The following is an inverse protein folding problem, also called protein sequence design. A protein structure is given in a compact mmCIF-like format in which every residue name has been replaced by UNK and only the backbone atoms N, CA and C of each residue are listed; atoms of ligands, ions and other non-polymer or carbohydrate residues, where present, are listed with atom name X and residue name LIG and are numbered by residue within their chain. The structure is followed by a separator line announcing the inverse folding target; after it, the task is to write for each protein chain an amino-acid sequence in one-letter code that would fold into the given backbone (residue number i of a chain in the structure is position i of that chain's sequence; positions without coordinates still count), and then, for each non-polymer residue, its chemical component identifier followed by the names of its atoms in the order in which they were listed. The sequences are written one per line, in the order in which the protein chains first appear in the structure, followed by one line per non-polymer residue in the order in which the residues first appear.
data_IF_000718573709
#
_entry.id   IF_000718573709
#
_cell.length_a   1.000
_cell.length_b   1.000
_cell.length_c   1.000
_cell.angle_alpha   90.00
_cell.angle_beta   90.00
_cell.angle_gamma   90.00
#
_symmetry.space_group_name_H-M   'P 1'
#
loop_
_entity.id
_entity.type
_entity.pdbx_description
1 polymer ?
#
# COMPACT_ATOMS: atom_id res chain seq x y z
N UNK A 1 -1.30 17.83 14.93
CA UNK A 1 -1.93 16.54 14.25
C UNK A 1 -1.55 16.02 13.17
N UNK A 2 -0.11 15.47 12.84
CA UNK A 2 0.65 15.15 11.63
C UNK A 2 -0.49 13.61 11.22
N UNK A 3 -1.36 14.21 10.15
CA UNK A 3 -2.27 13.07 9.65
C UNK A 3 -1.06 12.60 8.09
N UNK A 4 -0.19 11.49 8.82
CA UNK A 4 0.62 10.59 8.34
C UNK A 4 -0.62 10.66 6.79
N UNK A 5 -0.23 11.39 5.77
CA UNK A 5 -0.70 11.20 4.59
C UNK A 5 -0.31 9.92 3.48
N UNK A 6 -0.78 8.62 4.31
CA UNK A 6 -0.02 7.30 3.48
C UNK A 6 -0.49 7.37 2.33
N UNK A 7 0.10 7.67 1.30
CA UNK A 7 -0.82 7.65 -0.37
C UNK A 7 -1.43 6.42 -0.91
N UNK A 8 -2.54 6.78 -1.62
CA UNK A 8 -3.28 5.61 -1.98
C UNK A 8 -3.47 5.60 -3.85
N UNK A 9 -4.04 4.58 -4.36
CA UNK A 9 -4.09 4.13 -5.74
C UNK A 9 -5.51 4.85 -5.66
N UNK A 10 -6.11 6.16 -6.01
CA UNK A 10 -7.38 6.16 -6.72
C UNK A 10 -7.88 5.21 -7.55
N UNK A 11 -8.94 4.46 -7.55
CA UNK A 11 -9.10 3.71 -8.81
C UNK A 11 -10.81 3.76 -8.37
N UNK A 12 -11.28 4.09 -9.50
CA UNK A 12 -13.02 4.25 -10.16
C UNK A 12 -13.40 3.21 -9.63
N UNK A 13 -13.97 2.68 -9.26
CA UNK A 13 -14.79 1.14 -8.91
C UNK A 13 -15.95 1.50 -10.04
N UNK A 14 -16.76 2.49 -10.22
CA UNK A 14 -17.92 2.56 -10.77
C UNK A 14 -17.16 2.64 -12.46
N UNK A 15 -16.22 2.50 -13.04
CA UNK A 15 -15.48 2.27 -14.48
C UNK A 15 -14.62 1.29 -14.97
N UNK A 16 -15.22 0.34 -13.87
CA UNK A 16 -14.48 -1.21 -14.18
C UNK A 16 -15.06 -2.27 -15.17
N UNK A 17 -13.96 -2.50 -16.23
CA UNK A 17 -12.54 -3.19 -16.18
C UNK A 17 -12.05 -1.84 -17.07
N UNK A 18 -10.85 -1.55 -15.79
CA UNK A 18 -9.97 -0.27 -16.23
C UNK A 18 -8.34 -0.73 -16.14
N UNK A 19 -7.63 -0.16 -17.09
CA UNK A 19 -6.09 0.11 -17.06
C UNK A 19 -5.66 1.04 -17.32
N UNK A 20 -4.79 1.53 -16.24
CA UNK A 20 -4.18 2.77 -16.47
C UNK A 20 -3.04 2.81 -15.82
N UNK A 21 -2.15 3.36 -16.32
CA UNK A 21 -0.63 4.25 -15.83
C UNK A 21 -0.65 4.61 -14.14
N UNK A 22 0.72 4.40 -14.03
CA UNK A 22 0.60 4.32 -12.51
C UNK A 22 2.62 4.52 -12.43
N UNK A 23 3.11 5.57 -11.80
CA UNK A 23 4.86 5.18 -11.35
C UNK A 23 4.67 5.07 -10.32
N UNK A 24 5.64 4.07 -9.78
CA UNK A 24 5.39 3.42 -8.90
C UNK A 24 7.31 2.93 -8.37
N UNK A 25 7.82 4.17 -7.47
CA UNK A 25 9.12 4.23 -7.25
C UNK A 25 10.57 4.51 -8.92
N UNK A 26 9.86 5.16 -9.15
CA UNK A 26 10.13 6.04 -10.58
C UNK A 26 10.53 4.74 -11.71
N UNK A 27 9.45 3.67 -11.59
CA UNK A 27 8.94 2.82 -12.46
C UNK A 27 7.73 3.11 -13.27
N UNK A 28 6.99 3.13 -14.59
CA UNK A 28 6.29 2.73 -15.12
C UNK A 28 5.60 1.84 -14.93
N UNK A 29 4.02 1.74 -14.71
CA UNK A 29 3.81 0.50 -15.08
C UNK A 29 2.06 0.68 -15.07
N UNK A 30 1.58 -0.57 -15.97
CA UNK A 30 0.14 -0.18 -16.07
C UNK A 30 -0.64 -1.28 -15.14
N UNK A 31 -1.89 -1.18 -14.61
CA UNK A 31 -2.47 -1.86 -13.87
C UNK A 31 -3.94 -1.57 -14.25
N UNK A 32 -4.50 -2.79 -14.70
CA UNK A 32 -5.48 -3.26 -14.84
C UNK A 32 -6.65 -4.19 -13.33
N UNK A 33 -7.45 -3.28 -13.55
CA UNK A 33 -8.25 -3.24 -12.43
C UNK A 33 -9.90 -4.28 -12.99
N UNK A 34 -10.35 -4.98 -12.66
CA UNK A 34 -11.50 -5.90 -12.68
C UNK A 34 -12.64 -6.23 -11.60
N UNK A 35 -13.69 -6.38 -11.80
CA UNK A 35 -14.95 -6.56 -10.64
C UNK A 35 -15.44 -7.97 -11.01
N UNK A 36 -15.76 -8.84 -10.48
CA UNK A 36 -15.85 -9.78 -10.49
C UNK A 36 -17.42 -10.30 -9.51
N UNK A 37 -18.42 -9.51 -10.24
CA UNK A 37 -19.86 -9.37 -9.77
C UNK A 37 -20.15 -11.23 -9.22
N UNK A 38 -19.92 -12.61 -9.88
CA UNK A 38 -20.29 -13.90 -9.30
C UNK A 38 -19.44 -14.05 -7.97
N UNK A 39 -18.37 -13.41 -7.59
CA UNK A 39 -17.77 -13.96 -6.66
C UNK A 39 -17.48 -12.75 -5.41
N UNK A 40 -17.98 -11.61 -5.91
CA UNK A 40 -18.12 -10.33 -5.32
C UNK A 40 -16.54 -9.76 -4.74
N UNK A 41 -15.77 -9.51 -5.84
CA UNK A 41 -13.92 -9.22 -5.23
C UNK A 41 -13.61 -8.95 -7.14
N UNK A 42 -12.43 -7.84 -6.14
CA UNK A 42 -11.51 -7.04 -7.41
C UNK A 42 -10.55 -7.96 -7.31
N UNK A 43 -9.99 -8.41 -8.93
CA UNK A 43 -8.82 -8.78 -9.48
C UNK A 43 -8.05 -7.30 -10.05
N UNK A 44 -6.63 -7.46 -9.38
CA UNK A 44 -5.84 -6.67 -10.24
C UNK A 44 -4.49 -7.21 -11.11
N UNK A 45 -4.61 -6.38 -12.54
CA UNK A 45 -3.61 -6.91 -13.45
C UNK A 45 -2.17 -6.23 -13.42
N UNK A 46 -1.17 -6.59 -13.18
CA UNK A 46 0.45 -5.73 -13.43
C UNK A 46 0.86 -6.21 -15.14
N UNK A 47 0.92 -4.85 -15.63
CA UNK A 47 1.82 -4.74 -16.98
C UNK A 47 3.03 -3.65 -16.93
N UNK A 48 4.16 -4.16 -17.42
CA UNK A 48 5.04 -2.96 -17.60
C UNK A 48 4.79 -2.07 -18.50
N UNK A 49 5.70 -0.74 -18.78
CA UNK A 49 5.37 0.39 -19.62
C UNK A 49 4.94 -0.02 -21.03
N UNK A 50 5.11 -1.32 -21.79
CA UNK A 50 4.72 -1.71 -22.49
C UNK A 50 3.68 -2.26 -23.08
N UNK A 51 2.82 -2.74 -22.11
CA UNK A 51 1.15 -3.34 -21.75
C UNK A 51 2.07 -4.65 -21.83
N UNK A 52 3.54 -5.38 -21.47
CA UNK A 52 3.46 -6.92 -21.54
C UNK A 52 3.23 -7.10 -19.71
N UNK A 53 2.23 -8.38 -20.11
CA UNK A 53 1.94 -8.54 -18.52
C UNK A 53 2.67 -9.26 -17.34
N UNK A 54 2.98 -9.06 -16.52
CA UNK A 54 3.88 -9.39 -15.68
C UNK A 54 3.02 -10.26 -14.29
N UNK A 55 1.73 -9.88 -14.25
CA UNK A 55 1.32 -10.48 -13.08
C UNK A 55 -0.37 -10.42 -13.62
N UNK A 56 -1.04 -11.69 -13.66
CA UNK A 56 -2.57 -11.76 -14.19
C UNK A 56 -3.75 -11.77 -12.46
N UNK A 57 -4.64 -11.51 -12.96
CA UNK A 57 -5.71 -11.90 -12.34
C UNK A 57 -5.72 -11.99 -10.72
N UNK A 58 -4.91 -11.38 -9.76
CA UNK A 58 -4.53 -11.11 -8.31
C UNK A 58 -5.54 -10.85 -7.56
N UNK A 59 -6.05 -11.36 -6.57
CA UNK A 59 -7.08 -11.03 -6.48
C UNK A 59 -6.99 -10.14 -5.36
N UNK A 60 -8.09 -9.15 -5.03
CA UNK A 60 -7.73 -7.96 -4.05
C UNK A 60 -8.53 -8.78 -2.47
N UNK A 61 -7.44 -8.70 -1.75
CA UNK A 61 -7.58 -9.27 -0.40
C UNK A 61 -7.07 -8.51 1.04
N UNK A 62 -7.70 -7.99 1.75
CA UNK A 62 -8.07 -7.04 3.04
C UNK A 62 -6.74 -7.57 3.35
N UNK A 63 -5.84 -6.13 3.91
CA UNK A 63 -4.99 -6.01 4.78
C UNK A 63 -4.13 -7.25 4.30
N UNK A 64 -4.42 -7.94 3.40
CA UNK A 64 -2.57 -8.69 2.65
C UNK A 64 -2.45 -7.93 1.27
N UNK A 65 -1.03 -7.95 1.26
CA UNK A 65 0.05 -7.55 0.31
C UNK A 65 -0.14 -8.40 -1.01
N UNK A 66 -0.02 -7.59 -1.81
CA UNK A 66 -0.13 -7.98 -3.52
C UNK A 66 0.96 -8.54 -3.74
N UNK A 67 0.96 -9.62 -4.37
CA UNK A 67 2.42 -10.75 -5.17
C UNK A 67 3.49 -10.95 -3.63
N UNK A 68 2.68 -10.71 -2.89
CA UNK A 68 3.29 -11.38 -1.45
C UNK A 68 4.64 -12.53 -1.52
N UNK A 69 4.09 -13.56 -2.33
CA UNK A 69 4.42 -15.10 -2.37
C UNK A 69 5.11 -14.80 -3.72
N UNK A 70 5.01 -13.79 -4.48
CA UNK A 70 5.87 -14.10 -6.09
C UNK A 70 7.33 -13.35 -5.69
N UNK A 71 8.36 -14.09 -6.32
CA UNK A 71 9.54 -13.49 -6.44
C UNK A 71 9.59 -13.37 -8.20
N UNK A 72 9.78 -12.04 -8.19
CA UNK A 72 10.04 -11.64 -10.10
C UNK A 72 10.28 -10.76 -9.71
N UNK A 73 11.82 -10.27 -10.28
CA UNK A 73 12.36 -8.97 -10.10
C UNK A 73 11.90 -7.86 -11.29
N UNK A 74 10.37 -7.97 -11.72
CA UNK A 74 10.23 -6.95 -12.40
C UNK A 74 8.57 -6.12 -11.57
N UNK A 75 8.07 -6.73 -10.11
CA UNK A 75 7.08 -6.03 -9.49
C UNK A 75 7.60 -4.80 -8.82
N UNK A 76 7.11 -3.92 -8.52
CA UNK A 76 7.11 -2.94 -7.88
C UNK A 76 8.13 -2.72 -6.89
N UNK A 77 8.91 -1.92 -6.40
CA UNK A 77 9.59 -2.31 -5.30
C UNK A 77 9.15 -1.61 -3.98
N UNK A 78 7.41 -0.80 -4.04
CA UNK A 78 6.72 -0.83 -3.33
C UNK A 78 5.70 -1.85 -2.60
N UNK A 79 5.76 -1.77 -1.48
CA UNK A 79 4.18 -2.82 -0.84
C UNK A 79 3.18 -2.29 -1.06
N UNK A 80 1.57 -3.23 -1.72
CA UNK A 80 0.56 -2.70 -2.11
C UNK A 80 0.00 -3.67 -1.22
N UNK A 81 -1.04 -2.55 -0.70
CA UNK A 81 -1.83 -3.33 0.26
C UNK A 81 -3.34 -2.86 0.52
N UNK A 82 -4.71 -3.12 0.17
CA UNK A 82 -5.66 -3.25 0.39
C UNK A 82 -6.51 -3.02 2.07
N UNK A 83 -6.17 -1.34 2.71
CA UNK A 83 -6.61 -1.44 3.70
C UNK A 83 -7.58 -0.15 3.68
N UNK A 84 -8.49 -0.81 5.27
CA UNK A 84 -9.25 0.33 5.71
C UNK A 84 -9.05 0.52 6.74
N UNK A 85 -9.05 2.44 6.90
CA UNK A 85 -8.51 2.39 8.49
C UNK A 85 -9.50 3.01 9.19
N UNK A 86 -10.63 2.54 9.23
CA UNK A 86 -11.56 2.20 10.02
C UNK A 86 -11.55 0.85 10.80
N UNK A 87 -10.83 0.06 10.56
CA UNK A 87 -11.07 -1.55 10.80
C UNK A 87 -12.57 -1.73 11.36
N UNK A 88 -13.27 -1.83 9.79
CA UNK A 88 -14.83 -2.52 9.88
C UNK A 88 -15.06 -3.04 8.93
N UNK A 89 -13.99 -2.90 7.69
CA UNK A 89 -14.29 -3.39 6.96
C UNK A 89 -13.80 -5.34 7.10
N UNK A 90 -13.99 -6.43 6.39
CA UNK A 90 -14.13 -7.71 6.64
C UNK A 90 -13.64 -7.85 5.07
N UNK A 91 -14.10 -7.51 4.15
CA UNK A 91 -13.50 -8.03 2.84
C UNK A 91 -13.30 -6.87 1.97
N UNK A 92 -12.71 -6.90 0.71
CA UNK A 92 -13.04 -6.19 -0.55
C UNK A 92 -14.02 -6.55 -1.69
N UNK A 93 -14.91 -5.56 -1.60
CA UNK A 93 -15.87 -6.42 -2.73
C UNK A 93 -16.87 -5.00 -2.75
N UNK A 94 -17.90 -5.17 -3.79
CA UNK A 94 -18.05 -3.42 -4.16
C UNK A 94 -18.81 -2.83 -2.79
N UNK A 95 -19.47 -3.11 -1.97
CA UNK A 95 -19.93 -2.28 -0.96
C UNK A 95 -18.36 -1.40 -0.27
N UNK A 96 -17.29 -2.20 -0.36
CA UNK A 96 -16.23 -1.65 0.88
C UNK A 96 -14.72 -0.91 -0.17
N UNK A 97 -15.01 -1.38 -1.26
CA UNK A 97 -13.60 -1.07 -1.95
C UNK A 97 -14.06 0.46 -2.80
N UNK A 98 -13.56 1.58 -2.61
CA UNK A 98 -13.30 3.01 -3.49
C UNK A 98 -14.52 3.75 -2.16
N UNK A 99 -14.95 3.12 -1.02
CA UNK A 99 -15.26 3.95 -0.09
C UNK A 99 -14.64 3.73 1.39
N UNK A 100 -14.54 2.63 2.01
CA UNK A 100 -13.94 2.64 3.24
C UNK A 100 -12.31 1.62 2.81
N UNK A 101 -12.53 0.82 2.50
CA UNK A 101 -11.08 0.11 1.73
C UNK A 101 -10.45 0.59 0.24
N UNK A 102 -9.56 1.08 0.67
CA UNK A 102 -8.27 1.74 -0.42
C UNK A 102 -7.28 1.01 -0.68
N UNK A 103 -6.63 0.99 -1.70
CA UNK A 103 -5.42 0.57 -2.36
C UNK A 103 -4.37 1.14 -1.96
N UNK A 104 -3.69 0.95 -0.49
CA UNK A 104 -2.53 1.48 -0.32
C UNK A 104 -1.24 1.66 -0.49
N UNK A 105 0.08 2.67 -0.44
CA UNK A 105 1.29 2.54 -1.04
C UNK A 105 1.97 2.54 0.35
N UNK A 106 2.28 1.39 0.81
CA UNK A 106 3.24 1.02 1.45
C UNK A 106 4.52 1.75 1.19
N UNK A 107 4.97 2.71 1.00
CA UNK A 107 6.36 3.16 1.35
C UNK A 107 7.33 3.46 2.69
N UNK A 108 6.54 3.28 3.49
CA UNK A 108 7.45 3.31 4.89
C UNK A 108 8.85 2.39 4.63
N UNK A 109 9.92 3.73 4.20
CA UNK A 109 10.81 3.49 4.78
C UNK A 109 11.25 3.55 6.58
N UNK A 110 11.92 2.17 6.63
CA UNK A 110 12.28 2.16 8.02
C UNK A 110 12.72 3.20 8.87
N UNK A 111 14.02 3.63 7.77
CA UNK A 111 14.27 5.21 7.82
C UNK A 111 13.93 6.32 8.40
N UNK A 112 12.62 6.57 7.36
CA UNK A 112 11.86 8.13 7.49
C UNK A 112 11.00 8.74 8.77
N UNK A 113 11.07 7.87 9.35
CA UNK A 113 10.34 7.94 10.85
C UNK A 113 11.14 7.66 12.00
N UNK A 114 12.27 7.49 12.33
CA UNK A 114 13.21 7.91 13.55
C UNK A 114 13.75 9.58 13.92
N UNK A 115 13.29 10.07 13.23
CA UNK A 115 13.96 11.81 12.64
C UNK A 115 12.83 13.25 13.01
N UNK A 116 11.76 12.38 13.83
CA UNK A 116 11.18 12.99 14.74
C UNK A 116 11.77 13.85 15.90
N UNK A 117 12.60 15.46 15.85
CA UNK A 117 13.29 16.23 16.77
C UNK A 117 12.15 16.06 17.48
N UNK A 118 11.28 15.39 18.27
CA UNK A 118 10.56 15.87 19.63
C UNK A 118 11.37 14.41 20.26
N UNK A 119 12.57 13.78 20.29
CA UNK A 119 12.74 12.68 21.21
C UNK A 119 13.34 13.46 22.09
N UNK A 120 13.02 13.86 23.02
CA UNK A 120 13.55 13.98 24.23
C UNK A 120 13.97 12.83 24.99
N UNK A 121 15.48 12.88 25.06
CA UNK A 121 15.94 11.87 25.47
C UNK A 121 15.67 11.77 27.50
N UNK A 122 15.18 11.16 27.66
CA UNK A 122 15.18 10.98 29.37
C UNK A 122 16.57 10.90 29.77
N UNK A 123 16.81 12.27 30.59
CA UNK A 123 17.93 12.30 30.95
C UNK A 123 19.31 10.99 31.48
N UNK A 124 20.20 10.25 30.44
CA UNK A 124 21.26 10.32 31.31
C UNK A 124 21.31 10.62 32.37
N UNK A 125 21.42 9.88 34.16
CA UNK A 125 21.80 10.12 34.84
C UNK A 125 22.71 9.93 35.38
N UNK A 126 23.89 10.62 34.65
CA UNK A 126 25.22 11.03 35.09
C UNK A 126 25.30 11.09 36.40
N UNK A 127 25.38 9.66 36.75
CA UNK A 127 26.00 9.17 38.65
C UNK A 127 27.00 9.45 38.49
N UNK A 128 28.08 10.54 38.66
CA UNK A 128 29.49 10.36 39.24
C UNK A 128 29.53 11.70 40.59
N UNK A 129 29.81 11.15 41.81
CA UNK A 129 30.91 11.60 42.20
C UNK A 129 31.48 12.61 42.22
N UNK A 130 32.26 13.35 43.32
CA UNK A 130 32.75 13.16 44.60
C UNK A 130 33.28 14.32 45.06
N UNK A 131 33.37 14.54 46.76
CA UNK A 131 34.08 15.10 47.14
C UNK A 131 34.74 16.31 47.13
N UNK A 132 33.90 17.07 48.25
CA UNK A 132 34.93 17.77 48.95
C UNK A 132 34.00 18.57 50.32
#
# INVERSE_FOLDING_TARGET
MVMSQRDYIPIDVDDLPEIFEIELADITFNFGVSYNAVGDFFTVDLYDEDLNPIILGEKLVLNHRLWAYVNDDRLPAVDLVPMDESGQATAVNAETFGRTVFLMIDDIDPTDDLSSDDYVGIGEDGGDDDGS
#
